data_IF_331757548339
#
_entry.id   IF_331757548339
#
_cell.length_a   1.000
_cell.length_b   1.000
_cell.length_c   1.000
_cell.angle_alpha   90.00
_cell.angle_beta   90.00
_cell.angle_gamma   90.00
#
_symmetry.space_group_name_H-M   'P 1'
#
loop_
_entity.id
_entity.type
_entity.pdbx_description
1 polymer ?
#
# COMPACT_ATOMS: atom_id res chain seq x y z
N UNK A 1 -25.44 61.68 17.85
CA UNK A 1 -24.73 60.08 16.80
C UNK A 1 -23.96 58.78 17.72
N UNK A 2 -24.40 57.70 17.53
CA UNK A 2 -24.31 56.68 17.77
C UNK A 2 -23.60 55.87 17.01
N UNK A 3 -22.20 55.68 17.16
CA UNK A 3 -21.22 55.01 16.84
C UNK A 3 -21.58 52.97 17.07
N UNK A 4 -22.18 52.51 15.87
CA UNK A 4 -22.40 51.00 16.47
C UNK A 4 -21.14 50.36 15.91
N UNK A 5 -20.76 49.95 16.91
CA UNK A 5 -18.97 48.55 15.97
C UNK A 5 -19.78 47.35 16.00
N UNK A 6 -19.88 47.02 14.91
CA UNK A 6 -20.32 45.55 14.11
C UNK A 6 -19.45 44.71 14.85
N UNK A 7 -19.16 44.17 15.77
CA UNK A 7 -18.04 43.23 16.12
C UNK A 7 -18.46 41.62 14.93
N UNK A 8 -17.76 41.98 13.63
CA UNK A 8 -17.66 40.79 13.01
C UNK A 8 -16.99 39.36 14.28
N UNK A 9 -17.47 38.23 14.48
CA UNK A 9 -16.84 37.29 15.06
C UNK A 9 -16.47 36.34 13.68
N UNK A 10 -15.52 36.29 13.11
CA UNK A 10 -14.84 35.68 12.21
C UNK A 10 -14.53 34.02 13.10
N UNK A 11 -15.42 33.69 12.72
CA UNK A 11 -15.11 31.78 13.23
C UNK A 11 -14.36 30.91 12.27
N UNK A 12 -13.17 30.97 12.91
CA UNK A 12 -12.15 30.13 12.33
C UNK A 12 -12.80 28.48 11.87
N UNK A 13 -13.13 28.41 11.15
CA UNK A 13 -13.47 27.22 11.05
C UNK A 13 -12.16 26.34 10.53
N UNK A 14 -11.44 25.79 11.79
CA UNK A 14 -10.45 24.59 11.68
C UNK A 14 -11.27 23.77 10.77
N UNK A 15 -11.26 23.70 9.41
CA UNK A 15 -11.03 22.75 8.50
C UNK A 15 -10.39 21.12 9.27
N UNK A 16 -10.68 19.82 10.15
CA UNK A 16 -10.02 19.01 10.15
C UNK A 16 -9.66 18.17 9.09
N UNK A 17 -9.01 18.00 8.54
CA UNK A 17 -8.69 16.86 7.22
C UNK A 17 -9.53 15.43 7.78
N UNK A 18 -9.89 14.44 7.01
CA UNK A 18 -10.13 13.60 7.88
C UNK A 18 -8.95 12.46 7.49
N UNK A 19 -8.96 11.94 9.00
CA UNK A 19 -7.78 10.87 8.71
C UNK A 19 -8.10 10.56 7.52
N UNK A 20 -7.47 10.09 6.81
CA UNK A 20 -6.94 9.13 5.23
C UNK A 20 -6.69 7.70 5.97
N UNK A 21 -7.75 7.10 5.65
CA UNK A 21 -7.84 5.08 6.20
C UNK A 21 -7.37 4.53 5.12
N UNK A 22 -5.89 4.80 4.41
CA UNK A 22 -5.53 4.00 3.40
C UNK A 22 -4.20 3.01 4.19
N UNK A 23 -3.84 2.26 2.90
CA UNK A 23 -2.61 1.71 3.39
C UNK A 23 -1.73 2.09 2.33
N UNK A 24 -0.41 2.47 2.70
CA UNK A 24 0.71 3.06 2.15
C UNK A 24 2.26 2.54 2.26
N UNK A 25 2.84 2.11 1.11
CA UNK A 25 4.17 1.92 1.91
C UNK A 25 5.12 3.40 0.70
N UNK A 26 6.26 3.34 1.67
CA UNK A 26 7.20 4.21 1.52
C UNK A 26 8.44 3.80 1.31
N UNK A 27 9.27 3.93 0.16
CA UNK A 27 11.00 3.25 -0.24
C UNK A 27 11.64 3.85 0.86
N UNK A 28 11.92 3.79 1.88
CA UNK A 28 13.70 3.90 2.44
C UNK A 28 14.84 2.94 2.00
N UNK A 29 14.72 2.29 0.87
CA UNK A 29 16.39 1.76 0.60
C UNK A 29 16.01 2.70 -0.43
N UNK A 30 18.05 2.68 -0.56
CA UNK A 30 18.77 3.42 -1.45
C UNK A 30 18.67 3.54 -2.94
N UNK A 31 17.67 2.16 -3.27
CA UNK A 31 17.41 1.67 -5.16
C UNK A 31 15.82 2.30 -5.05
N UNK A 32 15.60 2.34 -6.69
CA UNK A 32 14.56 2.16 -7.01
C UNK A 32 13.73 0.82 -6.51
N UNK A 33 12.44 0.89 -6.42
CA UNK A 33 11.58 -0.32 -6.33
C UNK A 33 10.54 -0.48 -6.70
N UNK A 34 9.84 -1.75 -6.87
CA UNK A 34 8.67 -2.25 -7.49
C UNK A 34 8.16 -3.04 -6.74
N UNK A 35 6.81 -2.51 -6.21
CA UNK A 35 5.68 -3.15 -5.83
C UNK A 35 5.18 -3.73 -6.06
N UNK A 36 4.46 -4.62 -5.31
CA UNK A 36 3.07 -5.59 -5.44
C UNK A 36 2.14 -5.98 -4.55
N UNK A 37 1.35 -5.77 -4.54
CA UNK A 37 0.25 -6.35 -3.18
C UNK A 37 -0.92 -7.07 -3.66
N UNK A 38 -1.13 -8.08 -2.49
CA UNK A 38 -2.47 -8.88 -2.44
C UNK A 38 -2.83 -8.64 -0.91
N UNK A 39 -4.32 -9.09 -1.60
CA UNK A 39 -5.25 -9.03 -0.21
C UNK A 39 -6.47 -9.84 -0.84
N UNK A 40 -7.37 -10.09 0.12
CA UNK A 40 -8.53 -10.65 -0.25
C UNK A 40 -9.94 -10.23 0.87
N UNK A 41 -11.00 -9.79 0.09
CA UNK A 41 -11.82 -8.95 0.79
C UNK A 41 -12.95 -10.69 1.45
N UNK A 42 -12.47 -11.79 1.54
CA UNK A 42 -13.09 -12.91 2.30
C UNK A 42 -14.32 -13.67 0.94
N UNK A 43 -14.05 -13.29 -0.02
CA UNK A 43 -14.39 -13.77 -1.66
C UNK A 43 -14.14 -13.75 -2.18
N UNK A 44 -12.85 -13.30 -2.31
CA UNK A 44 -11.55 -13.26 -4.06
C UNK A 44 -10.52 -12.92 -3.47
N UNK A 45 -9.14 -12.88 -3.93
CA UNK A 45 -7.82 -12.89 -3.57
C UNK A 45 -7.92 -11.68 -4.94
N UNK A 46 -6.42 -10.87 -4.53
CA UNK A 46 -6.98 -10.04 -5.31
C UNK A 46 -5.16 -9.66 -5.98
N UNK A 47 -4.48 -9.72 -6.56
CA UNK A 47 -3.03 -9.07 -6.30
C UNK A 47 -2.78 -7.92 -7.73
N UNK A 48 -2.38 -7.13 -7.52
CA UNK A 48 -1.72 -5.95 -8.72
C UNK A 48 -0.51 -5.34 -8.17
N UNK A 49 -0.36 -4.54 -8.92
CA UNK A 49 1.04 -4.13 -9.47
C UNK A 49 1.75 -3.59 -10.91
N UNK A 50 2.28 -2.83 -11.18
CA UNK A 50 3.50 -2.33 -10.13
C UNK A 50 3.23 -1.23 -9.91
N UNK A 51 3.31 -1.16 -8.88
CA UNK A 51 3.99 0.64 -8.19
C UNK A 51 5.74 0.97 -8.09
N UNK A 52 6.05 2.05 -9.01
CA UNK A 52 7.62 2.14 -8.90
C UNK A 52 7.96 3.51 -7.76
N UNK A 53 8.91 3.05 -7.49
CA UNK A 53 9.08 4.22 -6.23
C UNK A 53 10.61 4.49 -6.12
N UNK A 54 11.16 5.82 -6.18
CA UNK A 54 12.34 6.19 -5.81
C UNK A 54 12.49 6.10 -4.38
N UNK A 55 13.86 6.15 -4.27
CA UNK A 55 14.23 6.71 -2.97
C UNK A 55 13.46 7.55 -2.54
N UNK A 56 12.85 7.83 -1.11
CA UNK A 56 12.19 8.58 0.00
C UNK A 56 10.42 8.34 -0.52
N UNK A 57 10.43 8.32 -1.89
CA UNK A 57 8.83 8.35 -1.93
C UNK A 57 7.95 7.13 -1.44
N UNK A 58 6.92 7.57 -1.35
CA UNK A 58 5.48 6.96 -0.48
C UNK A 58 4.60 6.92 -1.51
N UNK A 59 3.71 5.93 -1.48
CA UNK A 59 2.45 5.61 -2.15
C UNK A 59 1.44 4.88 -1.76
N UNK A 60 0.12 5.58 -1.80
CA UNK A 60 -1.01 5.13 -1.04
C UNK A 60 -1.47 3.56 -2.04
N UNK A 61 -1.10 2.69 -1.80
CA UNK A 61 -1.51 1.21 -2.38
C UNK A 61 -2.86 1.25 -2.67
N UNK A 62 -3.86 0.89 -1.09
CA UNK A 62 -5.26 0.89 -1.35
C UNK A 62 -5.69 2.31 -0.53
N UNK A 63 -6.82 2.86 -1.35
CA UNK A 63 -7.26 4.40 -0.94
C UNK A 63 -8.78 3.86 0.02
N UNK A 64 -8.86 4.43 1.04
CA UNK A 64 -9.84 4.15 1.80
C UNK A 64 -9.67 3.54 3.05
N UNK A 65 -10.81 3.25 3.67
CA UNK A 65 -10.93 1.98 5.17
C UNK A 65 -10.39 0.88 4.61
N UNK A 66 -9.28 0.20 5.41
CA UNK A 66 -8.81 -0.86 5.39
C UNK A 66 -9.87 -2.02 5.88
N UNK A 67 -10.56 -3.31 4.22
CA UNK A 67 -11.36 -3.61 4.48
C UNK A 67 -10.85 -5.30 4.98
N UNK A 68 -9.69 -5.53 5.14
CA UNK A 68 -8.66 -6.46 5.24
C UNK A 68 -7.91 -5.83 6.65
N UNK A 69 -7.66 -7.44 7.46
CA UNK A 69 -6.74 -7.19 8.77
C UNK A 69 -4.94 -7.36 7.87
N UNK A 70 -4.97 -8.53 7.14
CA UNK A 70 -3.66 -9.00 6.30
C UNK A 70 -3.38 -8.72 5.04
N UNK A 71 -2.41 -8.02 4.80
CA UNK A 71 -2.15 -7.64 3.51
C UNK A 71 -1.02 -7.86 3.09
N UNK A 72 -0.39 -8.54 1.98
CA UNK A 72 0.26 -9.21 1.26
C UNK A 72 1.21 -8.31 0.29
N UNK A 73 2.37 -8.30 0.40
CA UNK A 73 3.74 -7.49 -0.17
C UNK A 73 4.41 -8.13 -0.65
N UNK A 74 5.09 -7.74 -2.14
CA UNK A 74 6.09 -8.12 -2.75
C UNK A 74 7.23 -6.86 -3.39
N UNK A 75 8.43 -6.67 -3.24
CA UNK A 75 9.61 -5.59 -3.73
C UNK A 75 10.21 -6.40 -4.31
N UNK A 76 10.82 -5.64 -5.68
CA UNK A 76 12.18 -5.91 -5.89
C UNK A 76 12.71 -4.50 -6.40
N UNK A 77 14.23 -4.23 -6.25
CA UNK A 77 15.12 -3.47 -6.97
C UNK A 77 15.49 -3.62 -8.09
N UNK A 78 16.45 -2.83 -7.97
CA UNK A 78 17.22 -2.88 -9.94
C UNK A 78 18.19 -4.03 -9.59
N UNK A 79 18.93 -4.32 -8.69
CA UNK A 79 20.16 -4.85 -8.49
C UNK A 79 19.56 -6.22 -8.06
N UNK A 80 18.36 -6.88 -8.27
CA UNK A 80 17.67 -8.47 -8.13
C UNK A 80 17.58 -8.82 -6.61
N UNK A 81 17.34 -7.50 -5.71
CA UNK A 81 17.06 -7.57 -4.23
C UNK A 81 15.26 -7.64 -4.24
N UNK A 82 15.12 -8.53 -2.89
CA UNK A 82 13.73 -8.54 -3.15
C UNK A 82 13.39 -8.87 -2.21
N UNK A 83 12.28 -8.47 -1.47
CA UNK A 83 11.06 -8.36 -0.08
C UNK A 83 10.34 -9.26 -0.63
N UNK A 84 10.27 -10.64 -0.11
CA UNK A 84 9.85 -11.58 -0.55
C UNK A 84 8.96 -12.33 0.66
N UNK A 85 7.98 -13.13 0.60
CA UNK A 85 7.92 -14.18 2.10
C UNK A 85 7.49 -15.55 1.21
N UNK A 86 6.41 -16.09 1.93
CA UNK A 86 5.76 -17.50 1.99
C UNK A 86 4.14 -17.37 1.34
N UNK A 87 3.70 -16.21 0.83
CA UNK A 87 2.18 -15.97 0.36
C UNK A 87 2.31 -15.91 -1.05
N UNK A 88 2.22 -17.20 -1.57
CA UNK A 88 2.05 -17.13 -3.08
C UNK A 88 0.96 -16.72 -3.86
N UNK A 89 0.92 -15.60 -4.90
CA UNK A 89 0.07 -15.44 -5.46
C UNK A 89 0.46 -14.85 -7.31
N UNK A 90 -0.78 -14.77 -7.82
CA UNK A 90 -0.26 -14.33 -9.34
C UNK A 90 0.27 -13.15 -9.47
N UNK A 91 1.58 -12.85 -10.24
CA UNK A 91 1.52 -11.62 -10.94
C UNK A 91 1.77 -11.41 -12.40
N UNK A 92 2.57 -10.87 -12.74
CA UNK A 92 2.90 -10.48 -14.59
C UNK A 92 4.25 -9.44 -14.65
N UNK A 93 4.85 -9.28 -15.47
CA UNK A 93 6.10 -8.44 -15.57
C UNK A 93 5.47 -7.24 -16.24
N UNK A 94 4.75 -6.67 -16.25
CA UNK A 94 3.64 -5.67 -16.88
C UNK A 94 2.59 -5.39 -15.72
N UNK A 95 2.25 -4.04 -15.59
CA UNK A 95 0.98 -3.13 -14.72
C UNK A 95 -0.37 -4.58 -14.99
N UNK A 96 -0.69 -5.16 -13.35
CA UNK A 96 -1.52 -6.41 -13.48
C UNK A 96 -2.75 -5.99 -12.11
N UNK A 97 -3.82 -6.65 -12.56
CA UNK A 97 -4.68 -6.94 -11.47
C UNK A 97 -5.38 -8.32 -11.74
N UNK A 98 -4.63 -9.30 -11.14
CA UNK A 98 -5.12 -10.57 -11.21
C UNK A 98 -6.53 -10.89 -9.93
N UNK A 99 -7.58 -11.61 -10.55
CA UNK A 99 -8.27 -12.34 -9.93
C UNK A 99 -7.73 -13.45 -9.15
N UNK A 100 -8.00 -14.34 -7.86
CA UNK A 100 -7.64 -15.34 -7.82
C UNK A 100 -5.84 -15.37 -8.05
N UNK A 101 -5.56 -16.69 -6.67
CA UNK A 101 -4.04 -17.08 -6.46
C UNK A 101 -3.74 -18.26 -6.78
N UNK A 102 -4.78 -19.06 -7.34
CA UNK A 102 -4.68 -20.41 -7.98
C UNK A 102 -4.40 -20.46 -9.59
N UNK A 103 -3.35 -21.93 -9.72
CA UNK A 103 -2.62 -22.12 -10.92
C UNK A 103 -2.60 -20.94 -11.81
N UNK A 104 -1.83 -20.06 -11.24
CA UNK A 104 -0.73 -18.84 -12.03
C UNK A 104 -0.25 -19.59 -13.39
N UNK A 105 0.73 -20.15 -13.39
CA UNK A 105 1.53 -20.82 -14.78
C UNK A 105 0.36 -20.98 -15.72
N UNK A 106 -0.73 -22.07 -15.44
CA UNK A 106 -1.76 -22.49 -16.15
C UNK A 106 -2.64 -21.28 -16.80
N UNK A 107 -2.46 -20.16 -15.92
CA UNK A 107 -3.31 -18.93 -16.49
C UNK A 107 -2.49 -18.22 -17.19
N UNK A 108 -1.20 -18.30 -17.43
CA UNK A 108 -0.19 -17.34 -18.03
C UNK A 108 0.33 -16.25 -17.39
N UNK A 109 0.41 -16.75 -15.91
CA UNK A 109 1.03 -15.74 -14.95
C UNK A 109 2.28 -16.10 -14.22
N UNK A 110 2.85 -15.60 -13.48
CA UNK A 110 3.68 -16.13 -12.79
C UNK A 110 3.71 -16.21 -11.59
N UNK A 111 3.88 -16.89 -10.61
CA UNK A 111 3.96 -17.42 -9.19
C UNK A 111 5.03 -16.73 -8.05
N UNK A 112 4.33 -15.70 -7.50
CA UNK A 112 5.50 -15.27 -6.26
C UNK A 112 4.88 -15.13 -5.07
N UNK A 113 6.73 -15.47 -4.38
CA UNK A 113 5.93 -15.03 -2.74
C UNK A 113 5.82 -13.27 -2.30
N UNK A 114 5.21 -13.51 -1.35
CA UNK A 114 4.73 -12.16 -1.02
C UNK A 114 5.09 -12.46 0.72
N UNK A 115 5.19 -10.85 1.59
CA UNK A 115 5.42 -11.14 3.01
C UNK A 115 3.91 -10.66 3.16
N UNK A 116 3.88 -11.10 4.48
CA UNK A 116 2.69 -10.81 4.88
C UNK A 116 2.52 -9.42 6.20
N UNK A 117 1.81 -9.05 6.02
CA UNK A 117 1.71 -7.72 6.65
C UNK A 117 0.63 -7.81 7.37
N UNK A 118 0.60 -7.87 8.67
CA UNK A 118 -0.61 -7.93 9.97
C UNK A 118 -0.83 -6.26 10.34
N UNK A 119 -2.12 -5.57 9.72
CA UNK A 119 -2.49 -4.59 10.33
C UNK A 119 -3.02 -4.69 11.69
N UNK A 120 -3.45 -5.33 12.06
CA UNK A 120 -4.22 -5.24 13.45
C UNK A 120 -5.50 -5.43 12.82
N UNK A 121 -6.53 -5.97 14.08
CA UNK A 121 -7.95 -5.57 13.83
C UNK A 121 -8.17 -4.30 14.30
N UNK A 122 -9.38 -3.29 13.58
CA UNK A 122 -9.79 -1.96 13.17
C UNK A 122 -8.86 -1.19 13.03
N UNK A 123 -7.70 -1.75 12.13
CA UNK A 123 -6.85 -0.96 11.76
C UNK A 123 -7.27 0.13 10.68
N UNK A 124 -7.58 1.12 10.65
CA UNK A 124 -7.77 2.38 9.83
C UNK A 124 -6.72 2.77 8.30
N UNK A 125 -5.37 2.61 9.13
CA UNK A 125 -4.56 3.19 8.30
C UNK A 125 -2.92 2.45 8.62
N UNK A 126 -2.25 2.67 7.31
CA UNK A 126 -1.44 1.12 7.87
C UNK A 126 -0.20 2.12 6.55
N UNK A 127 1.44 2.17 7.35
CA UNK A 127 2.06 2.20 6.73
C UNK A 127 3.29 1.60 6.67
N UNK A 128 4.03 0.69 5.52
CA UNK A 128 5.10 0.06 5.62
C UNK A 128 6.29 0.62 5.40
N UNK A 129 7.23 0.97 6.28
CA UNK A 129 8.72 1.18 5.41
C UNK A 129 9.57 -0.08 5.17
N UNK A 130 9.51 0.05 3.58
CA UNK A 130 10.64 -0.23 3.06
C UNK A 130 11.77 0.15 3.15
N UNK A 131 12.93 -0.78 3.94
CA UNK A 131 14.18 -0.79 4.28
C UNK A 131 15.04 -1.58 3.46
N UNK A 132 16.20 -0.87 3.33
CA UNK A 132 17.24 -1.61 2.40
C UNK A 132 17.33 -3.22 3.53
N UNK A 133 17.78 -4.44 2.84
CA UNK A 133 18.22 -5.29 3.54
C UNK A 133 19.48 -6.05 4.06
N UNK A 134 18.70 -6.45 5.50
CA UNK A 134 20.05 -6.59 6.67
C UNK A 134 20.84 -7.12 6.09
N UNK A 135 22.49 -6.85 5.75
CA UNK A 135 23.27 -7.08 5.10
C UNK A 135 23.74 -8.18 6.46
N UNK A 136 23.49 -9.81 5.58
CA UNK A 136 23.90 -11.09 6.72
C UNK A 136 25.41 -10.61 7.00
#
# INVERSE_FOLDING_TARGET
MRLRFALAVFGVLAAVAPARADFRLCNQTSDRVSVALAYTDGKAWVSEGWWNLKPTDCDTLVQGALGAEFYYVYAMDERGGEWKGKAYMCTNDREFKIEGREDCFARGYERTGFFEVDTGKDAKNWTVQLTDPANP
#
